data_IF_809361763483
#
_entry.id   IF_809361763483
#
_cell.length_a   1.000
_cell.length_b   1.000
_cell.length_c   1.000
_cell.angle_alpha   90.00
_cell.angle_beta   90.00
_cell.angle_gamma   90.00
#
_symmetry.space_group_name_H-M   'P 1'
#
loop_
_entity.id
_entity.type
_entity.pdbx_description
1 polymer ?
#
# COMPACT_ATOMS: atom_id res chain seq x y z
N UNK A 1 3.34 5.34 -9.97
CA UNK A 1 2.91 5.64 -11.59
C UNK A 1 1.31 4.50 -12.11
N UNK A 2 0.33 5.06 -11.64
CA UNK A 2 -0.34 3.91 -12.43
C UNK A 2 -0.54 3.46 -13.78
N UNK A 3 -1.25 2.23 -14.12
CA UNK A 3 -1.75 2.30 -15.45
C UNK A 3 -3.29 3.23 -15.07
N UNK A 4 -3.91 3.28 -16.97
CA UNK A 4 -4.82 3.64 -16.83
C UNK A 4 -6.16 2.75 -16.10
N UNK A 5 -5.93 1.56 -16.23
CA UNK A 5 -6.96 0.52 -15.59
C UNK A 5 -6.90 0.16 -14.32
N UNK A 6 -5.54 0.71 -13.80
CA UNK A 6 -5.57 1.02 -12.20
C UNK A 6 -6.22 1.92 -11.54
N UNK A 7 -6.61 3.05 -12.65
CA UNK A 7 -7.15 4.28 -12.02
C UNK A 7 -8.61 4.23 -12.17
N UNK A 8 -9.19 2.87 -12.40
CA UNK A 8 -10.56 2.70 -12.31
C UNK A 8 -11.82 3.70 -13.11
N UNK A 9 -12.54 4.12 -11.79
CA UNK A 9 -13.45 5.18 -12.61
C UNK A 9 -12.64 6.89 -12.94
N UNK A 10 -11.05 6.94 -12.29
CA UNK A 10 -10.57 8.11 -12.23
C UNK A 10 -9.83 7.78 -13.51
N UNK A 11 -9.79 6.76 -14.41
CA UNK A 11 -8.93 6.65 -15.62
C UNK A 11 -9.59 7.86 -16.52
N UNK A 12 -10.97 7.74 -17.02
CA UNK A 12 -11.32 9.22 -17.92
C UNK A 12 -11.12 10.39 -17.52
N UNK A 13 -11.49 10.53 -16.37
CA UNK A 13 -11.26 12.27 -15.95
C UNK A 13 -9.87 12.70 -15.74
N UNK A 14 -9.20 11.45 -15.20
CA UNK A 14 -7.67 11.92 -15.50
C UNK A 14 -7.33 11.93 -17.34
N UNK A 15 -7.69 11.08 -18.07
CA UNK A 15 -6.87 11.09 -19.36
C UNK A 15 -7.79 12.29 -20.33
N UNK A 16 -9.04 12.81 -19.69
CA UNK A 16 -9.29 14.56 -20.34
C UNK A 16 -8.74 15.56 -20.10
N UNK A 17 -8.09 15.72 -18.53
CA UNK A 17 -7.08 16.62 -18.28
C UNK A 17 -5.76 16.26 -19.01
N UNK A 18 -5.05 15.27 -19.04
CA UNK A 18 -3.73 14.99 -20.19
C UNK A 18 -3.70 15.04 -21.20
N UNK A 19 -4.90 15.13 -21.88
CA UNK A 19 -5.42 15.24 -23.03
C UNK A 19 -5.53 16.89 -23.35
N UNK A 20 -5.93 17.40 -22.27
CA UNK A 20 -5.86 18.96 -22.33
C UNK A 20 -4.31 19.84 -22.22
N UNK A 21 -3.82 19.14 -21.08
CA UNK A 21 -2.33 19.32 -21.27
C UNK A 21 -1.64 19.15 -22.42
N UNK A 22 -1.85 17.69 -23.17
CA UNK A 22 -0.45 17.68 -23.23
C UNK A 22 -0.73 16.84 -24.88
N UNK A 23 -2.45 16.93 -25.54
CA UNK A 23 -2.67 17.21 -27.04
C UNK A 23 -2.99 15.66 -26.89
N UNK A 24 -3.61 15.32 -27.85
CA UNK A 24 -4.02 14.29 -28.60
C UNK A 24 -3.44 12.88 -28.32
N UNK A 25 -1.95 12.42 -28.28
CA UNK A 25 -1.34 11.85 -27.93
C UNK A 25 -1.06 11.55 -26.62
N UNK A 26 -1.58 12.29 -25.58
CA UNK A 26 -1.74 12.40 -24.10
C UNK A 26 -1.53 10.73 -23.44
N UNK A 27 -2.47 9.95 -23.99
CA UNK A 27 -2.89 8.67 -23.33
C UNK A 27 -2.03 7.61 -24.01
N UNK A 28 -1.24 7.64 -25.43
CA UNK A 28 -0.38 6.92 -25.18
C UNK A 28 1.21 6.73 -24.73
N UNK A 29 1.29 8.28 -24.67
CA UNK A 29 2.55 8.74 -24.10
C UNK A 29 2.55 8.58 -22.26
N UNK A 30 1.17 8.28 -21.85
CA UNK A 30 1.17 7.81 -20.76
C UNK A 30 1.17 6.74 -20.50
N UNK A 31 0.86 5.93 -21.45
CA UNK A 31 0.75 4.18 -21.82
C UNK A 31 2.33 3.99 -21.78
N UNK A 32 2.74 4.73 -22.52
CA UNK A 32 4.53 4.19 -23.18
C UNK A 32 5.42 4.90 -21.84
N UNK A 33 5.41 5.62 -21.32
CA UNK A 33 5.70 6.60 -19.78
C UNK A 33 5.75 5.24 -18.69
N UNK A 34 4.24 4.75 -18.37
CA UNK A 34 3.80 3.92 -17.06
C UNK A 34 4.26 2.73 -17.72
N UNK A 35 4.68 2.38 -18.76
CA UNK A 35 5.70 0.93 -19.19
C UNK A 35 7.05 0.99 -18.83
N UNK A 36 7.78 2.20 -19.32
CA UNK A 36 9.47 2.30 -19.31
C UNK A 36 9.38 2.21 -18.21
N UNK A 37 8.44 3.26 -16.99
CA UNK A 37 8.95 3.12 -15.29
C UNK A 37 8.73 1.77 -14.91
N UNK A 38 7.72 1.06 -15.29
CA UNK A 38 7.84 -0.25 -14.61
C UNK A 38 8.50 -1.55 -15.12
N UNK A 39 9.33 -0.95 -16.10
CA UNK A 39 10.56 -1.56 -16.60
C UNK A 39 12.22 -1.35 -16.25
N UNK A 40 11.64 -0.21 -15.90
CA UNK A 40 13.14 0.60 -15.24
C UNK A 40 13.35 -0.12 -13.57
N UNK A 41 12.22 0.26 -12.84
CA UNK A 41 11.61 -0.23 -11.83
C UNK A 41 12.55 -2.24 -11.89
N UNK A 42 12.13 -2.52 -12.72
CA UNK A 42 11.92 -4.54 -12.90
C UNK A 42 13.77 -4.42 -13.36
N UNK A 43 14.63 -3.62 -13.69
CA UNK A 43 15.54 -3.59 -13.90
C UNK A 43 16.63 -3.23 -13.25
N UNK A 44 16.46 -1.80 -11.94
CA UNK A 44 16.95 -2.22 -11.11
C UNK A 44 17.17 -3.01 -9.70
N UNK A 45 15.76 -3.68 -9.93
CA UNK A 45 15.80 -4.48 -9.07
C UNK A 45 16.49 -6.25 -9.34
N UNK A 46 16.35 -6.46 -10.58
CA UNK A 46 17.76 -7.15 -11.14
C UNK A 46 18.98 -6.69 -11.25
N UNK A 47 19.86 -5.93 -11.24
CA UNK A 47 20.79 -4.89 -11.41
C UNK A 47 21.56 -4.75 -9.76
N UNK A 48 20.53 -4.59 -8.53
CA UNK A 48 20.89 -5.29 -7.56
C UNK A 48 20.66 -6.67 -6.78
N UNK A 49 20.48 -7.44 -7.54
CA UNK A 49 20.17 -8.85 -7.29
C UNK A 49 19.29 -8.87 -6.29
N UNK A 50 18.21 -8.17 -6.11
CA UNK A 50 16.92 -8.19 -5.20
C UNK A 50 16.41 -8.88 -5.53
N UNK A 51 16.22 -9.57 -6.22
CA UNK A 51 14.52 -10.49 -7.24
C UNK A 51 15.45 -12.18 -7.13
N UNK A 52 16.72 -12.12 -6.29
CA UNK A 52 17.04 -13.49 -6.27
C UNK A 52 16.33 -14.69 -5.26
N UNK A 53 16.23 -16.01 -5.46
CA UNK A 53 15.20 -16.63 -4.14
C UNK A 53 15.74 -16.34 -2.85
N UNK A 54 17.44 -16.36 -2.87
CA UNK A 54 17.90 -16.17 -1.16
C UNK A 54 17.38 -14.97 -1.10
N UNK A 55 17.71 -13.66 -1.25
CA UNK A 55 17.32 -12.34 -1.31
C UNK A 55 15.79 -12.42 -1.13
N UNK A 56 14.81 -12.80 -2.04
CA UNK A 56 13.80 -13.12 -1.64
C UNK A 56 13.30 -13.50 -0.68
N UNK A 57 13.88 -14.83 0.17
CA UNK A 57 13.14 -15.58 1.60
C UNK A 57 13.16 -14.43 2.24
N UNK A 58 14.29 -13.45 2.63
CA UNK A 58 14.05 -12.51 3.46
C UNK A 58 13.71 -10.80 3.31
N UNK A 59 12.74 -11.02 2.09
CA UNK A 59 11.87 -9.80 1.51
C UNK A 59 10.70 -9.66 2.12
N UNK A 60 10.94 -8.50 2.74
CA UNK A 60 9.59 -8.15 3.09
C UNK A 60 9.11 -6.80 1.99
N UNK A 61 7.44 -7.32 1.37
CA UNK A 61 7.10 -5.85 0.49
C UNK A 61 5.84 -5.60 1.37
N UNK A 62 6.31 -3.92 1.58
CA UNK A 62 5.05 -3.14 1.86
C UNK A 62 4.38 -2.16 0.21
N UNK A 63 3.18 -2.10 0.42
CA UNK A 63 2.59 -1.45 -0.92
C UNK A 63 1.55 -0.69 -0.42
N UNK A 64 1.03 0.81 -0.91
CA UNK A 64 0.32 1.73 -0.40
C UNK A 64 -0.65 0.72 -0.92
N UNK A 65 -2.06 0.89 -0.29
CA UNK A 65 -3.36 0.40 -0.42
C UNK A 65 -3.42 -0.49 -0.21
N UNK A 66 -2.57 -1.62 0.97
CA UNK A 66 -3.03 -2.88 1.27
C UNK A 66 -3.01 -2.85 2.96
N UNK A 67 -4.62 -2.99 3.23
CA UNK A 67 -4.76 -2.47 4.56
C UNK A 67 -3.86 -3.26 5.70
N UNK A 68 -3.83 -3.01 6.44
CA UNK A 68 -2.91 -3.79 8.01
C UNK A 68 -4.12 -4.20 8.90
N UNK A 69 -5.51 -4.06 8.80
CA UNK A 69 -6.77 -4.39 9.56
C UNK A 69 -8.02 -4.62 8.74
N UNK A 70 -7.27 -6.09 8.55
CA UNK A 70 -8.21 -6.54 7.51
C UNK A 70 -9.79 -7.17 8.86
N UNK A 71 -9.35 -7.16 10.16
CA UNK A 71 -10.47 -7.64 10.73
C UNK A 71 -10.60 -6.83 11.94
N UNK A 72 -12.27 -7.03 12.19
CA UNK A 72 -12.68 -5.98 13.66
C UNK A 72 -12.79 -6.64 14.71
N UNK A 73 -12.87 -6.35 15.67
CA UNK A 73 -13.08 -6.78 16.97
C UNK A 73 -14.51 -6.87 17.37
N UNK A 74 -14.82 -8.20 17.01
CA UNK A 74 -16.26 -8.83 17.30
C UNK A 74 -16.89 -8.41 18.81
N UNK A 75 -16.08 -8.12 19.73
CA UNK A 75 -16.30 -8.14 20.96
C UNK A 75 -16.53 -6.71 21.32
N UNK A 76 -15.61 -5.91 20.76
CA UNK A 76 -15.74 -4.64 20.94
C UNK A 76 -16.87 -3.78 19.89
N UNK A 77 -17.38 -4.28 18.91
CA UNK A 77 -18.16 -3.93 18.00
C UNK A 77 -19.68 -4.60 18.76
N UNK A 78 -20.13 -5.59 19.12
CA UNK A 78 -20.96 -6.10 20.25
C UNK A 78 -21.54 -5.23 21.39
N UNK A 79 -20.60 -4.53 21.75
CA UNK A 79 -20.61 -3.82 23.32
C UNK A 79 -20.66 -2.16 22.99
N UNK A 80 -20.32 -1.97 21.41
CA UNK A 80 -20.13 -0.34 21.49
C UNK A 80 -21.15 0.42 20.13
N UNK A 81 -21.77 -0.99 19.16
CA UNK A 81 -21.57 -0.65 17.60
C UNK A 81 -20.61 -0.50 17.06
N UNK A 82 -19.40 0.07 17.43
CA UNK A 82 -18.58 0.32 16.60
C UNK A 82 -17.29 -0.46 15.91
N UNK A 83 -17.17 -0.53 14.87
CA UNK A 83 -16.12 -1.32 14.46
C UNK A 83 -15.05 -0.81 14.78
N UNK A 84 -14.14 -1.58 15.85
CA UNK A 84 -12.49 -1.39 16.17
C UNK A 84 -11.66 -2.85 15.14
N UNK A 85 -11.33 -1.86 13.90
CA UNK A 85 -10.02 -2.48 13.10
C UNK A 85 -8.50 -3.35 14.18
N UNK A 86 -8.09 -4.79 14.10
CA UNK A 86 -7.59 -4.99 14.59
C UNK A 86 -6.07 -4.84 13.92
N UNK A 87 -5.47 -4.63 14.64
CA UNK A 87 -3.82 -4.59 14.00
C UNK A 87 -2.90 -6.23 13.70
N UNK A 88 -2.83 -5.97 12.46
CA UNK A 88 -1.82 -7.59 11.80
C UNK A 88 -0.74 -7.76 13.38
N UNK A 89 -0.41 -8.95 14.25
CA UNK A 89 1.20 -8.91 14.98
C UNK A 89 1.86 -9.52 14.22
N UNK A 90 1.08 -10.77 13.53
CA UNK A 90 1.52 -11.86 12.81
C UNK A 90 0.90 -12.34 11.85
N UNK A 91 1.90 -13.32 10.57
CA UNK A 91 0.70 -13.70 9.33
C UNK A 91 -0.62 -14.68 10.09
N UNK A 92 -0.95 -14.68 10.89
CA UNK A 92 -2.17 -15.36 11.80
C UNK A 92 -2.42 -15.01 12.96
N UNK A 93 -2.11 -13.63 13.44
CA UNK A 93 -2.68 -13.11 14.95
C UNK A 93 -2.69 -11.58 14.57
N UNK A 94 -4.04 -11.16 15.08
CA UNK A 94 -4.44 -9.80 15.17
C UNK A 94 -4.69 -9.22 16.21
N UNK A 95 -4.20 -8.20 16.82
CA UNK A 95 -4.72 -6.84 18.33
C UNK A 95 -5.60 -6.21 18.17
N UNK A 96 -6.78 -6.06 18.92
CA UNK A 96 -7.51 -5.30 19.22
C UNK A 96 -6.67 -4.34 19.78
N UNK A 97 -6.68 -2.52 19.05
CA UNK A 97 -6.08 -1.81 19.92
C UNK A 97 -7.01 -1.15 20.90
N UNK A 98 -7.42 -1.41 20.83
CA UNK A 98 -8.91 -0.89 21.99
C UNK A 98 -8.82 -1.48 23.08
N UNK A 99 -8.88 -3.17 23.26
CA UNK A 99 -9.59 -3.80 24.31
C UNK A 99 -8.15 -4.92 24.49
N UNK A 100 -7.47 -5.18 23.84
CA UNK A 100 -6.10 -5.82 23.81
C UNK A 100 -6.00 -7.13 23.46
N UNK A 101 -7.17 -7.22 23.04
CA UNK A 101 -7.41 -9.34 22.53
C UNK A 101 -6.82 -9.34 21.26
N UNK A 102 -6.02 -10.52 21.21
CA UNK A 102 -5.62 -11.44 20.40
C UNK A 102 -6.22 -12.25 20.25
N UNK A 103 -6.99 -12.47 18.59
CA UNK A 103 -7.44 -13.22 17.64
C UNK A 103 -6.45 -13.90 16.74
N UNK A 104 -6.93 -15.58 16.32
CA UNK A 104 -6.00 -15.69 15.18
C UNK A 104 -6.84 -15.44 14.15
N UNK A 105 -6.26 -15.00 13.12
CA UNK A 105 -6.59 -14.42 12.14
C UNK A 105 -5.84 -14.61 10.68
N UNK A 106 -6.10 -15.70 9.75
CA UNK A 106 -5.56 -15.63 7.96
C UNK A 106 -5.00 -14.51 7.26
N UNK A 107 -4.21 -13.98 8.21
CA UNK A 107 -3.67 -12.42 7.74
C UNK A 107 -3.14 -12.62 6.21
N UNK A 108 -2.29 -13.52 6.40
CA UNK A 108 -1.63 -13.58 5.23
C UNK A 108 -2.25 -14.55 3.56
N UNK A 109 -3.36 -14.85 3.96
CA UNK A 109 -3.96 -15.74 3.17
C UNK A 109 -5.01 -14.46 2.72
N UNK A 110 -5.56 -13.66 3.62
CA UNK A 110 -6.59 -12.64 3.30
C UNK A 110 -5.59 -11.67 2.39
N UNK A 111 -4.70 -11.21 2.29
CA UNK A 111 -3.78 -10.17 1.79
C UNK A 111 -3.31 -10.73 0.16
N UNK A 112 -2.98 -12.28 0.53
CA UNK A 112 -2.93 -13.28 -0.82
C UNK A 112 -3.74 -13.23 -1.69
N UNK A 113 -5.26 -13.14 -1.33
CA UNK A 113 -6.11 -13.52 -1.76
C UNK A 113 -6.62 -11.76 -2.52
N UNK A 114 -6.38 -10.62 -1.89
CA UNK A 114 -6.33 -9.22 -2.35
C UNK A 114 -5.83 -8.70 -3.73
N UNK A 115 -4.24 -9.92 -3.34
CA UNK A 115 -3.14 -9.33 -4.48
C UNK A 115 -3.46 -10.10 -5.62
N UNK A 116 -3.65 -11.28 -5.33
CA UNK A 116 -4.41 -11.98 -6.38
C UNK A 116 -5.44 -11.25 -7.46
N UNK A 117 -6.43 -10.59 -6.53
CA UNK A 117 -7.61 -9.97 -7.64
C UNK A 117 -6.61 -9.08 -8.45
N UNK A 118 -5.61 -8.35 -7.56
CA UNK A 118 -4.63 -7.32 -8.21
C UNK A 118 -4.18 -7.47 -9.56
N UNK A 119 -3.34 -9.07 -9.28
CA UNK A 119 -2.66 -9.89 -10.29
C UNK A 119 -3.18 -10.57 -11.54
N UNK A 120 -4.76 -10.37 -11.15
CA UNK A 120 -5.76 -10.80 -12.52
C UNK A 120 -5.95 -9.81 -13.13
N UNK A 121 -6.19 -8.66 -12.78
CA UNK A 121 -5.81 -7.19 -13.13
C UNK A 121 -4.72 -6.94 -14.25
N UNK A 122 -3.85 -7.61 -13.86
CA UNK A 122 -2.17 -7.06 -14.92
C UNK A 122 -1.71 -5.67 -14.58
N UNK A 123 -1.87 -5.25 -13.12
CA UNK A 123 -1.45 -4.42 -12.97
C UNK A 123 -0.23 -4.18 -12.58
N UNK A 124 0.51 -3.02 -13.52
CA UNK A 124 2.48 -3.60 -13.44
C UNK A 124 2.89 -3.92 -12.15
N UNK A 125 2.30 -3.20 -10.92
CA UNK A 125 2.89 -3.50 -9.53
C UNK A 125 3.02 -4.87 -9.04
N UNK A 126 1.75 -5.19 -9.09
CA UNK A 126 1.72 -6.48 -8.50
C UNK A 126 2.16 -7.61 -9.53
N UNK A 127 2.40 -7.30 -10.31
CA UNK A 127 2.96 -8.43 -11.19
C UNK A 127 4.47 -8.42 -10.84
N UNK A 128 4.69 -7.39 -10.25
CA UNK A 128 6.16 -7.62 -9.74
C UNK A 128 6.36 -8.01 -8.37
N UNK A 129 5.37 -7.57 -7.94
CA UNK A 129 5.11 -8.39 -6.85
C UNK A 129 4.92 -9.89 -6.42
N UNK A 130 4.28 -10.23 -7.38
CA UNK A 130 3.82 -11.86 -7.74
C UNK A 130 5.54 -12.88 -8.10
N UNK A 131 6.07 -11.86 -8.86
CA UNK A 131 7.55 -12.70 -8.73
C UNK A 131 8.47 -12.21 -7.62
N UNK A 132 8.00 -11.93 -7.12
CA UNK A 132 8.60 -11.73 -5.83
C UNK A 132 8.34 -12.44 -4.86
N UNK A 133 7.23 -12.90 -4.60
CA UNK A 133 6.40 -13.86 -3.72
C UNK A 133 6.63 -14.78 -4.05
N UNK A 134 6.36 -15.68 -5.94
CA UNK A 134 7.07 -16.58 -5.92
C UNK A 134 8.57 -17.68 -5.98
N UNK A 135 9.43 -15.88 -5.46
CA UNK A 135 10.57 -16.36 -5.00
C UNK A 135 10.83 -16.06 -3.72
N UNK A 136 9.75 -16.10 -3.00
CA UNK A 136 9.77 -16.25 -1.63
C UNK A 136 9.51 -14.66 -0.28
N UNK A 137 9.40 -14.29 -0.91
CA UNK A 137 9.10 -12.59 -0.48
C UNK A 137 7.71 -12.67 0.08
N UNK A 138 7.65 -12.01 1.22
CA UNK A 138 6.14 -11.96 2.36
C UNK A 138 5.72 -10.65 1.85
N UNK A 139 4.48 -10.82 1.96
CA UNK A 139 3.77 -9.38 1.83
C UNK A 139 3.34 -9.10 3.30
N UNK A 140 2.96 -7.81 3.17
CA UNK A 140 2.92 -6.82 4.66
C UNK A 140 1.31 -6.11 4.40
N UNK A 141 0.59 -6.17 5.15
CA UNK A 141 -0.48 -4.93 5.43
C UNK A 141 -0.01 -3.85 5.42
N UNK A 142 0.07 -2.77 4.69
CA UNK A 142 0.76 -1.51 5.16
C UNK A 142 0.16 -0.05 5.80
N UNK A 143 -1.15 -0.13 5.75
CA UNK A 143 -2.16 0.57 6.21
C UNK A 143 -3.15 0.66 7.52
N UNK A 144 -3.84 1.66 7.69
CA UNK A 144 -4.82 1.26 8.79
C UNK A 144 -6.33 1.70 7.76
N UNK A 145 -6.83 0.48 8.09
CA UNK A 145 -8.24 0.29 7.44
C UNK A 145 -9.05 1.68 7.66
N UNK A 146 -9.06 2.17 8.55
CA UNK A 146 -9.75 3.67 9.41
C UNK A 146 -9.28 4.80 8.62
N UNK A 147 -7.98 4.73 8.47
CA UNK A 147 -7.09 5.86 7.66
C UNK A 147 -7.95 6.13 6.28
N UNK A 148 -7.67 4.73 5.73
CA UNK A 148 -8.29 4.48 4.14
C UNK A 148 -9.56 4.82 3.76
N UNK A 149 -10.47 4.29 4.73
CA UNK A 149 -11.81 4.44 4.82
C UNK A 149 -12.51 6.05 4.70
N UNK A 150 -11.71 6.59 5.50
CA UNK A 150 -11.49 8.06 5.73
C UNK A 150 -10.92 8.90 4.34
N UNK A 151 -9.76 8.60 3.93
CA UNK A 151 -9.45 9.09 2.82
C UNK A 151 -10.84 8.96 1.54
N UNK A 152 -11.30 7.54 1.17
CA UNK A 152 -12.17 6.69 0.74
C UNK A 152 -13.69 8.49 0.50
N UNK A 153 -14.11 8.49 1.94
CA UNK A 153 -15.05 9.55 2.40
C UNK A 153 -14.59 10.86 1.52
N UNK A 154 -13.35 11.53 1.55
CA UNK A 154 -13.08 12.67 1.25
C UNK A 154 -12.68 12.79 0.15
N UNK A 155 -12.60 11.59 -0.90
CA UNK A 155 -12.38 11.68 -2.24
C UNK A 155 -14.07 11.14 -2.76
N UNK A 156 -15.14 10.44 -2.26
CA UNK A 156 -16.46 10.45 -2.69
C UNK A 156 -16.90 11.74 -2.17
N UNK A 157 -16.87 12.71 -0.92
CA UNK A 157 -17.75 13.66 -1.24
C UNK A 157 -17.03 14.68 -1.71
N UNK A 158 -15.20 15.04 -2.14
CA UNK A 158 -14.76 15.95 -3.49
C UNK A 158 -15.67 15.73 -4.52
N UNK A 159 -16.22 14.38 -5.04
CA UNK A 159 -16.65 13.73 -6.33
C UNK A 159 -18.04 14.18 -6.23
N UNK A 160 -18.92 14.65 -5.66
CA UNK A 160 -19.91 14.89 -5.00
C UNK A 160 -20.25 16.47 -4.70
N UNK A 161 -19.14 17.49 -5.28
CA UNK A 161 -18.80 18.82 -5.27
C UNK A 161 -18.87 19.32 -3.52
N UNK A 162 -19.28 18.37 -2.43
CA UNK A 162 -19.23 18.54 -0.72
C UNK A 162 -17.45 19.27 -0.93
N UNK A 163 -17.59 20.45 -0.38
CA UNK A 163 -16.46 20.97 0.38
C UNK A 163 -15.85 20.15 1.30
N UNK A 164 -14.64 19.83 1.13
CA UNK A 164 -13.67 19.15 2.16
C UNK A 164 -12.63 19.78 2.68
N UNK A 165 -12.37 19.61 3.98
CA UNK A 165 -11.37 20.47 4.32
C UNK A 165 -9.81 20.09 4.29
N UNK A 166 -9.52 20.68 3.62
CA UNK A 166 -7.84 20.36 3.04
C UNK A 166 -6.92 20.08 3.60
N UNK A 167 -7.08 21.12 5.37
CA UNK A 167 -5.83 20.77 6.59
C UNK A 167 -5.93 19.23 6.98
N UNK A 168 -7.54 19.12 7.04
CA UNK A 168 -7.37 17.63 7.55
C UNK A 168 -7.23 16.59 6.45
N UNK A 169 -7.39 17.04 4.67
CA UNK A 169 -6.62 15.80 3.91
C UNK A 169 -4.86 16.11 4.18
N UNK A 170 -4.19 16.85 4.73
CA UNK A 170 -3.09 17.38 4.77
C UNK A 170 -3.07 16.43 5.77
N UNK A 171 -3.40 16.80 7.12
CA UNK A 171 -3.16 15.38 8.38
C UNK A 171 -2.98 14.24 8.16
N UNK A 172 -4.53 13.75 7.10
CA UNK A 172 -4.72 12.51 7.17
C UNK A 172 -3.59 11.99 6.25
N UNK A 173 -2.97 12.55 5.65
CA UNK A 173 -1.58 11.93 4.64
C UNK A 173 -0.32 12.20 5.72
N UNK A 174 -0.60 12.42 6.52
CA UNK A 174 0.73 12.24 7.78
C UNK A 174 0.46 11.21 8.21
N UNK A 175 -0.83 10.95 9.14
CA UNK A 175 -1.46 10.20 9.71
C UNK A 175 -0.45 8.33 9.25
N UNK A 176 -1.23 9.01 8.06
CA UNK A 176 -1.26 7.03 6.99
C UNK A 176 0.46 7.21 6.99
N UNK A 177 1.17 8.10 6.68
CA UNK A 177 2.32 7.97 7.01
C UNK A 177 2.71 7.70 7.97
N UNK A 178 2.86 7.91 9.05
CA UNK A 178 3.27 7.24 10.30
C UNK A 178 3.13 6.36 10.93
N UNK A 179 1.71 5.94 10.34
CA UNK A 179 1.07 4.68 10.41
C UNK A 179 1.85 3.82 9.66
N UNK A 180 2.11 3.69 8.21
CA UNK A 180 3.16 2.73 7.74
C UNK A 180 4.40 2.83 8.27
N UNK A 181 4.70 3.74 8.42
CA UNK A 181 6.10 3.77 9.30
C UNK A 181 6.44 3.07 10.46
N UNK A 182 5.65 3.09 11.51
CA UNK A 182 5.07 2.04 12.58
C UNK A 182 4.71 0.82 12.29
N UNK A 183 4.61 0.51 11.34
CA UNK A 183 4.19 -0.82 10.67
C UNK A 183 5.31 -1.69 10.27
N UNK A 184 6.17 -0.82 8.94
CA UNK A 184 7.27 -1.51 8.78
C UNK A 184 8.07 -1.52 10.37
N UNK A 185 8.46 -0.81 10.67
CA UNK A 185 9.36 -0.70 12.10
C UNK A 185 8.88 -2.11 13.23
N UNK A 186 7.86 -2.16 13.23
CA UNK A 186 7.30 -3.18 14.04
C UNK A 186 7.08 -4.94 13.46
N UNK A 187 6.81 -4.89 12.32
CA UNK A 187 7.54 -5.91 11.20
C UNK A 187 8.43 -6.38 10.46
N UNK A 188 9.54 -5.68 10.65
CA UNK A 188 10.41 -5.80 9.60
C UNK A 188 11.62 -6.72 10.61
N UNK A 189 12.14 -7.42 10.29
CA UNK A 189 13.15 -8.23 11.02
C UNK A 189 14.08 -7.98 10.82
N UNK A 190 14.94 -7.84 12.09
CA UNK A 190 16.04 -7.51 12.12
C UNK A 190 16.97 -7.73 11.15
N UNK A 191 17.71 -8.71 10.45
CA UNK A 191 18.13 -9.10 9.12
C UNK A 191 16.98 -9.12 8.18
N UNK A 192 15.62 -8.36 7.93
CA UNK A 192 14.95 -8.93 6.95
C UNK A 192 15.53 -7.85 5.90
N UNK A 193 14.86 -7.13 4.68
CA UNK A 193 15.10 -6.66 3.68
C UNK A 193 13.57 -6.09 3.40
N UNK A 194 13.25 -4.66 3.59
CA UNK A 194 12.07 -4.35 3.12
C UNK A 194 11.96 -3.73 1.54
N UNK A 195 11.25 -3.87 0.59
CA UNK A 195 10.65 -3.08 -0.60
C UNK A 195 9.57 -2.62 -0.39
N UNK A 196 9.59 -1.08 -0.12
CA UNK A 196 8.44 -0.23 -0.02
C UNK A 196 7.54 0.89 -1.79
N UNK A 197 7.19 -0.07 -1.80
CA UNK A 197 5.89 0.89 -3.10
C UNK A 197 5.23 1.57 -3.07
N UNK A 198 5.40 2.94 -2.61
CA UNK A 198 4.93 3.74 -1.94
C UNK A 198 4.27 4.81 -3.20
N UNK A 199 2.99 5.48 -3.02
CA UNK A 199 2.36 6.86 -3.63
C UNK A 199 3.66 8.09 -3.58
N UNK A 200 3.64 8.35 -4.83
CA UNK A 200 4.54 9.77 -4.85
C UNK A 200 4.20 11.11 -3.37
N UNK A 201 2.67 10.81 -3.27
CA UNK A 201 2.47 12.19 -2.24
C UNK A 201 2.63 11.96 -0.88
N UNK A 202 3.16 10.51 -0.54
CA UNK A 202 3.85 9.71 0.68
C UNK A 202 5.54 10.48 1.32
N UNK A 203 5.15 10.32 2.46
CA UNK A 203 6.94 10.77 2.87
C UNK A 203 7.07 9.84 4.07
N UNK A 204 6.99 8.72 3.98
CA UNK A 204 7.24 7.73 4.83
C UNK A 204 8.87 7.29 4.92
N UNK A 205 9.19 7.59 3.96
CA UNK A 205 10.76 7.57 4.37
C UNK A 205 11.10 8.73 5.38
N UNK A 206 10.52 9.82 5.47
CA UNK A 206 11.32 10.89 6.91
C UNK A 206 10.42 10.35 8.06
N UNK A 207 9.37 9.70 7.67
CA UNK A 207 8.64 8.82 9.19
C UNK A 207 9.47 8.03 10.09
N UNK A 208 10.22 7.12 8.79
CA UNK A 208 11.08 6.22 8.44
C UNK A 208 12.51 6.47 9.77
N UNK A 209 12.88 7.38 9.32
CA UNK A 209 14.09 8.02 9.44
C UNK A 209 14.33 8.48 11.02
N UNK A 210 12.62 8.58 11.84
CA UNK A 210 12.42 8.44 13.24
C UNK A 210 12.88 6.85 14.31
N UNK A 211 13.50 5.76 13.23
CA UNK A 211 13.72 4.42 14.00
C UNK A 211 15.24 3.82 13.65
N UNK A 212 16.06 4.60 14.49
CA UNK A 212 17.17 4.18 14.25
C UNK A 212 17.85 2.64 13.85
N UNK A 213 17.19 2.13 14.11
CA UNK A 213 17.35 0.23 13.42
C UNK A 213 17.05 0.23 11.78
N UNK A 214 16.51 1.26 11.22
CA UNK A 214 16.29 1.23 9.69
C UNK A 214 16.93 2.14 8.91
N UNK A 215 17.58 1.31 7.66
CA UNK A 215 18.28 2.54 6.59
C UNK A 215 17.56 2.13 5.73
N UNK A 216 17.14 3.66 5.40
CA UNK A 216 16.08 3.46 3.61
C UNK A 216 17.20 3.79 2.94
N UNK A 217 17.16 3.12 1.67
CA UNK A 217 17.87 3.21 0.33
C UNK A 217 17.07 3.33 -1.05
N UNK A 218 17.03 4.83 -1.62
CA UNK A 218 16.61 4.51 -3.09
C UNK A 218 17.12 4.03 -4.08
N UNK A 219 15.93 3.68 -4.48
CA UNK A 219 16.46 2.44 -5.75
C UNK A 219 17.50 3.08 -6.75
#
# INVERSE_FOLDING_TARGET
MHSLEELGSLAKPAMEIEKRVHGPQAEKNYKEKTNRFWAEVTGRLKKRELNTPEKCKKMHIYADGLTAQPFYCKTCFDKTGEKRYMDEITSNEVRCSFCGRVAQAAVEEFLSKLVRVLIEKRFPLYLIIEKLMERGARIHGTESQALLIEERNMWVNIAKGIDTNLLRKAELLIERDEFIARRINGTLPQDGTAILFIGSAHRVGKELQKFPDIKVIYL
#
